data_IF_786369407765
#
_entry.id   IF_786369407765
#
_cell.length_a   1.000
_cell.length_b   1.000
_cell.length_c   1.000
_cell.angle_alpha   90.00
_cell.angle_beta   90.00
_cell.angle_gamma   90.00
#
_symmetry.space_group_name_H-M   'P 1'
#
loop_
_entity.id
_entity.type
_entity.pdbx_description
1 polymer ?
#
# COMPACT_ATOMS: atom_id res chain seq x y z
N UNK A 1 -25.11 -14.24 43.33
CA UNK A 1 -25.23 -13.26 42.96
C UNK A 1 -24.51 -12.96 41.42
N UNK A 2 -24.42 -13.37 40.26
CA UNK A 2 -23.69 -12.75 39.27
C UNK A 2 -22.80 -11.76 39.30
N UNK A 3 -21.73 -11.21 38.44
CA UNK A 3 -20.98 -10.16 37.92
C UNK A 3 -19.18 -10.45 38.24
N UNK A 4 -18.95 -11.82 37.90
CA UNK A 4 -17.28 -11.46 37.93
C UNK A 4 -16.64 -11.43 35.84
N UNK A 5 -17.73 -11.07 35.18
CA UNK A 5 -17.44 -11.15 33.52
C UNK A 5 -16.66 -9.63 32.96
N UNK A 6 -16.37 -9.19 34.12
CA UNK A 6 -15.20 -7.79 33.60
C UNK A 6 -13.77 -8.21 33.17
N UNK A 7 -13.78 -8.94 33.47
CA UNK A 7 -11.66 -9.42 32.77
C UNK A 7 -11.90 -10.13 31.47
N UNK A 8 -13.18 -10.80 30.83
CA UNK A 8 -13.44 -11.20 29.88
C UNK A 8 -13.70 -9.97 28.81
N UNK A 9 -14.37 -8.99 28.78
CA UNK A 9 -14.22 -8.05 27.96
C UNK A 9 -12.95 -6.87 27.73
N UNK A 10 -12.08 -7.07 28.13
CA UNK A 10 -10.60 -6.55 28.44
C UNK A 10 -10.16 -7.39 27.23
N UNK A 11 -9.98 -8.36 26.44
CA UNK A 11 -9.14 -9.14 26.33
C UNK A 11 -9.58 -8.84 24.80
N UNK A 12 -10.44 -8.68 24.31
CA UNK A 12 -11.12 -9.15 23.27
C UNK A 12 -10.86 -8.00 21.82
N UNK A 13 -10.08 -6.85 22.55
CA UNK A 13 -9.63 -5.34 21.89
C UNK A 13 -8.00 -5.32 21.40
N UNK A 14 -7.31 -6.45 21.47
CA UNK A 14 -6.51 -7.05 20.71
C UNK A 14 -5.83 -6.99 19.84
N UNK A 15 -7.33 -7.61 18.48
CA UNK A 15 -6.81 -7.85 17.13
C UNK A 15 -7.04 -6.86 16.43
N UNK A 16 -7.20 -5.71 16.60
CA UNK A 16 -7.95 -4.70 15.60
C UNK A 16 -6.65 -3.37 15.16
N UNK A 17 -5.15 -4.37 15.34
CA UNK A 17 -4.18 -3.69 14.97
C UNK A 17 -3.66 -4.04 13.90
N UNK A 18 -3.90 -5.05 12.89
CA UNK A 18 -3.92 -5.56 11.19
C UNK A 18 -4.62 -4.68 10.63
N UNK A 19 -3.41 -3.89 9.85
CA UNK A 19 -3.90 -2.50 8.89
C UNK A 19 -3.68 -3.47 7.62
N UNK A 20 -4.55 -4.12 6.91
CA UNK A 20 -4.78 -4.72 5.39
C UNK A 20 -4.31 -4.16 4.50
N UNK A 21 -3.04 -4.28 3.85
CA UNK A 21 -3.05 -3.71 2.77
C UNK A 21 -3.66 -3.68 1.58
N UNK A 22 -3.95 -2.90 0.36
CA UNK A 22 -4.80 -3.15 -0.73
C UNK A 22 -4.02 -4.04 -1.49
N UNK A 23 -4.96 -4.80 -2.41
CA UNK A 23 -4.35 -6.01 -2.75
C UNK A 23 -4.20 -5.39 -4.46
N UNK A 24 -3.05 -5.32 -5.24
CA UNK A 24 -2.87 -5.17 -7.04
C UNK A 24 -1.99 -6.03 -7.78
N UNK A 25 -2.35 -5.86 -8.93
CA UNK A 25 -1.65 -7.14 -9.73
C UNK A 25 -0.04 -6.83 -9.82
N UNK A 26 0.12 -5.55 -10.09
CA UNK A 26 1.96 -5.12 -10.03
C UNK A 26 2.29 -3.83 -9.12
N UNK A 27 2.98 -3.83 -8.59
CA UNK A 27 3.48 -2.32 -7.91
C UNK A 27 5.09 -2.14 -8.41
N UNK A 28 5.14 -1.72 -9.03
CA UNK A 28 6.53 -0.74 -9.94
C UNK A 28 7.11 0.26 -8.78
N UNK A 29 8.72 -0.01 -8.35
CA UNK A 29 9.20 0.83 -7.41
C UNK A 29 10.59 0.91 -7.59
N UNK A 30 11.43 1.92 -7.02
CA UNK A 30 12.42 2.65 -7.03
C UNK A 30 12.84 2.72 -8.42
N UNK A 31 11.79 3.67 -9.51
CA UNK A 31 11.52 4.02 -10.40
C UNK A 31 11.74 5.98 -10.17
N UNK A 32 12.66 6.44 -11.88
CA UNK A 32 12.22 8.21 -11.72
C UNK A 32 10.76 7.94 -12.98
N UNK A 33 9.58 7.77 -12.34
CA UNK A 33 8.42 7.92 -13.41
C UNK A 33 8.27 9.47 -13.99
N UNK A 34 8.09 9.47 -15.16
CA UNK A 34 7.54 11.05 -15.63
C UNK A 34 6.18 10.40 -15.87
N UNK A 35 5.12 11.57 -15.30
CA UNK A 35 3.63 11.82 -15.59
C UNK A 35 3.38 12.64 -16.22
N UNK A 36 2.29 12.52 -17.11
CA UNK A 36 2.41 13.76 -18.12
C UNK A 36 0.65 14.45 -17.37
N UNK A 37 1.12 14.81 -16.33
CA UNK A 37 0.23 15.45 -15.71
C UNK A 37 0.58 17.08 -16.14
N UNK A 38 -0.80 17.76 -15.55
CA UNK A 38 -0.40 19.29 -16.27
C UNK A 38 0.95 19.90 -15.38
N UNK A 39 1.44 19.61 -14.21
CA UNK A 39 2.85 20.22 -13.67
C UNK A 39 3.69 18.89 -13.93
N UNK A 40 3.95 18.19 -15.03
CA UNK A 40 5.17 17.03 -15.53
C UNK A 40 5.56 16.27 -14.34
N UNK A 41 4.92 16.23 -13.42
CA UNK A 41 5.26 15.52 -11.82
C UNK A 41 5.95 14.40 -12.11
N UNK A 42 7.03 14.05 -11.23
CA UNK A 42 7.84 12.86 -10.90
C UNK A 42 7.49 11.95 -9.82
N UNK A 43 7.49 10.41 -10.11
CA UNK A 43 6.92 9.89 -8.85
C UNK A 43 8.45 8.85 -8.81
N UNK A 44 8.61 7.72 -7.51
CA UNK A 44 9.44 6.73 -7.52
C UNK A 44 8.70 5.73 -7.49
N UNK A 45 7.01 5.23 -7.23
CA UNK A 45 6.59 3.98 -7.71
C UNK A 45 4.77 3.90 -7.95
N UNK A 46 4.33 2.79 -8.35
CA UNK A 46 3.10 3.31 -8.99
C UNK A 46 2.51 1.66 -8.29
N UNK A 47 0.86 1.65 -7.84
CA UNK A 47 0.67 0.43 -7.97
C UNK A 47 -0.87 0.37 -9.34
N UNK A 48 -0.79 -1.10 -10.17
CA UNK A 48 -1.61 -1.34 -11.01
C UNK A 48 -2.48 -2.30 -10.75
N UNK A 49 -3.75 -2.28 -11.24
CA UNK A 49 -4.61 -3.34 -11.15
C UNK A 49 -5.75 -3.38 -12.50
N UNK A 50 -5.76 -4.54 -12.52
CA UNK A 50 -7.02 -4.61 -14.40
C UNK A 50 -6.61 -3.49 -15.07
N UNK A 51 -5.41 -3.37 -15.21
CA UNK A 51 -4.30 -2.45 -16.38
C UNK A 51 -4.66 -1.17 -15.90
N UNK A 52 -5.17 -0.56 -14.65
CA UNK A 52 -5.46 0.72 -14.17
C UNK A 52 -4.44 1.14 -13.30
N UNK A 53 -3.89 2.00 -13.06
CA UNK A 53 -3.27 3.08 -11.73
C UNK A 53 -4.37 2.86 -10.94
N UNK A 54 -3.94 2.10 -9.27
CA UNK A 54 -4.76 2.44 -8.46
C UNK A 54 -3.97 3.56 -7.77
N UNK A 55 -2.66 3.57 -8.17
CA UNK A 55 -2.18 4.91 -7.19
C UNK A 55 -0.46 5.31 -7.38
N UNK A 56 -0.04 6.38 -7.62
CA UNK A 56 1.42 6.85 -8.20
C UNK A 56 1.92 7.72 -6.92
N UNK A 57 3.01 7.60 -6.60
CA UNK A 57 3.53 8.09 -5.36
C UNK A 57 4.85 7.78 -4.89
N UNK A 58 5.20 7.98 -3.90
CA UNK A 58 6.87 7.62 -3.00
C UNK A 58 7.23 5.97 -3.28
N UNK A 59 7.96 5.74 -3.14
CA UNK A 59 8.34 3.88 -2.39
C UNK A 59 7.75 3.62 -1.45
N UNK A 60 7.69 4.49 -0.55
CA UNK A 60 7.12 4.23 0.82
C UNK A 60 5.44 3.94 1.06
N UNK A 61 5.28 5.40 0.31
CA UNK A 61 3.27 5.23 0.07
C UNK A 61 2.83 4.13 -0.76
N UNK A 62 3.07 3.52 -1.56
CA UNK A 62 2.64 2.28 -2.49
C UNK A 62 2.67 1.36 -1.55
N UNK A 63 4.18 1.09 -1.20
CA UNK A 63 4.68 0.01 -0.28
C UNK A 63 3.95 -0.27 1.12
N UNK A 64 3.41 0.68 1.44
CA UNK A 64 2.61 0.63 2.97
C UNK A 64 1.03 0.34 2.77
N UNK A 65 0.60 0.80 1.83
CA UNK A 65 -0.68 0.63 1.02
C UNK A 65 -0.99 -0.19 0.10
N UNK A 66 -0.34 -1.22 -0.41
CA UNK A 66 -0.43 -2.08 -0.85
C UNK A 66 0.59 -3.51 -0.93
N UNK A 67 0.17 -4.62 -1.60
CA UNK A 67 0.76 -6.27 -1.65
C UNK A 67 0.16 -6.20 -3.22
N UNK A 68 1.01 -6.90 -3.81
CA UNK A 68 0.68 -6.91 -5.14
C UNK A 68 1.44 -8.46 -5.37
N UNK A 69 0.55 -9.14 -6.49
CA UNK A 69 1.39 -10.33 -7.25
C UNK A 69 2.46 -10.09 -7.83
N UNK A 70 3.00 -9.26 -8.60
CA UNK A 70 4.32 -8.83 -8.95
C UNK A 70 4.78 -7.31 -8.34
N UNK A 71 6.20 -7.64 -8.00
CA UNK A 71 7.15 -6.57 -7.74
C UNK A 71 8.08 -6.07 -8.45
N UNK A 72 8.30 -4.94 -9.12
CA UNK A 72 9.15 -4.75 -10.07
C UNK A 72 10.55 -3.79 -9.46
N UNK A 73 11.45 -3.74 -9.24
CA UNK A 73 12.39 -2.72 -8.61
C UNK A 73 12.78 -2.43 -10.26
N UNK A 74 12.64 -0.60 -10.09
CA UNK A 74 13.27 -0.44 -11.36
C UNK A 74 14.75 0.35 -11.30
N UNK A 75 15.45 -0.16 -10.50
CA UNK A 75 16.54 0.40 -10.23
C UNK A 75 16.82 1.98 -10.51
N UNK A 76 15.89 2.56 -10.13
CA UNK A 76 16.22 4.37 -10.51
C UNK A 76 16.51 4.55 -11.81
N UNK A 77 16.15 3.73 -12.56
CA UNK A 77 15.55 3.75 -14.02
C UNK A 77 14.14 4.84 -14.49
N UNK A 78 14.58 5.07 -15.52
CA UNK A 78 13.21 6.41 -16.00
C UNK A 78 12.14 5.21 -16.74
N UNK A 79 10.65 5.35 -16.35
CA UNK A 79 9.71 4.69 -16.49
C UNK A 79 8.45 5.84 -16.93
#
# INVERSE_FOLDING_TARGET
MQRQHLPLLALLGLFSACSSKQKADLIVKNAIIYTVDSAFSTAQAFAVKDGKFLKIGTNDAITTAYDADSVVDANNQPV
#
